data_IF_475681815305
#
_entry.id   IF_475681815305
#
_cell.length_a   1.000
_cell.length_b   1.000
_cell.length_c   1.000
_cell.angle_alpha   90.00
_cell.angle_beta   90.00
_cell.angle_gamma   90.00
#
_symmetry.space_group_name_H-M   'P 1'
#
loop_
_entity.id
_entity.type
_entity.pdbx_description
1 polymer ?
#
# COMPACT_ATOMS: atom_id res chain seq x y z
N UNK A 1 6.09 8.44 13.98
CA UNK A 1 5.30 7.69 13.03
C UNK A 1 6.07 6.42 13.44
N UNK A 2 4.73 5.73 12.91
CA UNK A 2 4.36 4.55 12.87
C UNK A 2 4.09 3.50 11.97
N UNK A 3 4.21 2.62 10.99
CA UNK A 3 4.10 1.49 9.63
C UNK A 3 3.76 0.56 10.27
N UNK A 4 2.41 -0.09 9.57
CA UNK A 4 2.05 -1.51 10.08
C UNK A 4 1.64 -2.05 8.58
N UNK A 5 2.46 -3.14 8.15
CA UNK A 5 2.11 -3.68 7.10
C UNK A 5 0.87 -4.98 6.93
N UNK A 6 0.03 -4.20 6.42
CA UNK A 6 -1.35 -4.74 6.53
C UNK A 6 -1.80 -6.34 5.31
N UNK A 7 -0.93 -5.93 4.44
CA UNK A 7 -0.30 -7.05 3.23
C UNK A 7 0.31 -6.54 2.26
N UNK A 8 1.30 -7.58 2.45
CA UNK A 8 2.66 -7.83 1.54
C UNK A 8 2.47 -8.59 -0.19
N UNK A 9 2.07 -9.04 -0.28
CA UNK A 9 1.63 -9.52 -1.36
C UNK A 9 1.42 -8.94 -2.74
N UNK A 10 1.70 -9.64 -3.83
CA UNK A 10 1.24 -9.35 -5.22
C UNK A 10 -0.40 -9.09 -5.47
N UNK A 11 -0.83 -9.15 -6.57
CA UNK A 11 -2.35 -8.93 -7.11
C UNK A 11 -2.60 -10.83 -6.82
N UNK A 12 -2.26 -11.75 -6.62
CA UNK A 12 -2.21 -12.94 -6.57
C UNK A 12 -2.71 -13.06 -5.25
N UNK A 13 -2.26 -12.65 -4.32
CA UNK A 13 -1.92 -12.89 -2.66
C UNK A 13 -1.50 -14.63 -2.90
N UNK A 14 -1.01 -14.41 -1.33
CA UNK A 14 0.16 -16.05 -1.12
C UNK A 14 -1.09 -16.34 -0.04
N UNK A 15 -1.45 -17.58 -0.02
CA UNK A 15 -1.19 -18.75 -1.02
C UNK A 15 -1.89 -18.26 -2.88
N UNK A 16 -1.30 -18.38 -3.73
CA UNK A 16 -1.99 -18.74 -5.20
C UNK A 16 -2.60 -19.40 -5.34
N UNK A 17 -4.12 -19.27 -6.22
CA UNK A 17 -5.48 -20.19 -6.24
C UNK A 17 -4.71 -21.02 -6.91
N UNK A 18 -4.71 -22.58 -6.51
CA UNK A 18 -4.27 -23.71 -7.53
C UNK A 18 -2.72 -23.92 -6.95
N UNK A 19 -2.05 -23.03 -6.70
CA UNK A 19 -0.54 -23.30 -6.50
C UNK A 19 -0.56 -24.37 -5.46
N UNK A 20 0.29 -25.54 -5.99
CA UNK A 20 1.27 -25.84 -4.95
C UNK A 20 2.63 -25.82 -3.99
N UNK A 21 3.00 -25.08 -4.29
CA UNK A 21 4.48 -24.80 -4.64
C UNK A 21 5.15 -24.58 -2.82
N UNK A 22 6.58 -25.00 -2.38
CA UNK A 22 7.20 -24.49 -1.08
C UNK A 22 5.98 -23.96 -0.42
N UNK A 23 6.28 -22.40 -1.08
CA UNK A 23 5.80 -21.05 -0.44
C UNK A 23 4.42 -21.52 -0.07
N UNK A 24 3.53 -21.59 -1.46
CA UNK A 24 2.17 -22.07 -0.96
C UNK A 24 1.42 -22.90 -0.02
N UNK A 25 2.30 -23.58 0.17
CA UNK A 25 2.36 -24.61 1.26
C UNK A 25 2.84 -24.58 2.15
N UNK A 26 3.27 -23.58 2.86
CA UNK A 26 4.18 -23.24 3.76
C UNK A 26 2.89 -23.09 5.04
N UNK A 27 4.09 -23.35 6.27
CA UNK A 27 3.21 -23.54 7.67
C UNK A 27 3.38 -22.02 8.52
N UNK A 28 4.50 -21.33 7.85
CA UNK A 28 5.24 -20.25 8.31
C UNK A 28 4.21 -19.11 8.09
N UNK A 29 3.59 -18.15 8.92
CA UNK A 29 2.44 -17.59 8.81
C UNK A 29 2.82 -16.06 7.59
N UNK A 30 4.40 -15.85 7.77
CA UNK A 30 4.80 -14.74 6.97
C UNK A 30 5.41 -15.16 5.69
N UNK A 31 5.02 -16.78 5.15
CA UNK A 31 4.33 -16.73 4.06
C UNK A 31 3.42 -16.50 3.71
N UNK A 32 2.48 -16.17 4.54
CA UNK A 32 1.00 -16.40 3.99
C UNK A 32 0.75 -14.23 3.82
N UNK A 33 1.20 -13.69 2.73
CA UNK A 33 0.39 -12.48 1.82
C UNK A 33 -0.56 -11.99 1.24
N UNK A 34 -1.60 -11.40 2.02
CA UNK A 34 -2.23 -11.02 1.58
C UNK A 34 -2.23 -9.56 0.33
N UNK A 35 -2.99 -9.25 -0.47
CA UNK A 35 -2.65 -8.80 -1.25
C UNK A 35 -2.37 -6.69 -0.35
N UNK A 36 -1.74 -6.24 -1.34
CA UNK A 36 -1.22 -4.81 -0.88
C UNK A 36 -1.88 -3.73 -0.14
N UNK A 37 -1.64 -3.48 1.22
CA UNK A 37 -2.19 -2.59 1.94
C UNK A 37 -1.16 -2.22 3.01
N UNK A 38 -1.37 -0.52 3.59
CA UNK A 38 -0.20 -0.54 4.72
C UNK A 38 -1.21 0.74 5.70
N UNK A 39 -1.20 1.08 6.66
CA UNK A 39 -1.21 1.78 7.97
C UNK A 39 -0.45 2.52 8.32
N UNK A 40 -0.50 3.93 7.91
CA UNK A 40 0.72 4.88 8.64
C UNK A 40 -0.16 5.52 9.95
N UNK A 41 0.23 5.57 11.14
CA UNK A 41 0.31 6.11 12.14
C UNK A 41 1.21 7.19 12.59
N UNK A 42 0.46 8.52 12.63
CA UNK A 42 1.21 9.62 13.18
C UNK A 42 1.17 9.90 14.87
N UNK A 43 1.70 10.22 15.59
CA UNK A 43 2.31 10.38 16.90
C UNK A 43 0.87 11.34 17.41
N UNK A 44 0.19 11.76 16.92
CA UNK A 44 -1.44 11.88 17.47
C UNK A 44 -2.88 11.06 16.90
N UNK A 45 -2.10 9.93 16.85
CA UNK A 45 -2.78 8.96 16.72
C UNK A 45 -3.75 9.26 15.11
N UNK A 46 -3.22 9.57 14.82
CA UNK A 46 -3.97 10.37 12.87
C UNK A 46 -3.80 9.03 12.35
N UNK A 47 -4.88 8.35 11.27
CA UNK A 47 -4.40 7.27 10.37
C UNK A 47 -4.41 7.44 8.91
N UNK A 48 -3.80 7.46 8.22
CA UNK A 48 -3.77 7.00 6.88
C UNK A 48 -3.56 5.44 5.80
N UNK A 49 -4.92 5.31 6.01
CA UNK A 49 -4.66 3.62 5.02
C UNK A 49 -4.08 4.03 3.71
N UNK A 50 -3.12 3.13 3.16
CA UNK A 50 -2.58 2.78 2.15
C UNK A 50 -2.89 1.94 1.42
N UNK A 51 -3.82 2.31 0.40
CA UNK A 51 -4.71 1.33 -0.62
C UNK A 51 -6.11 0.59 0.16
N UNK A 52 -6.83 -0.11 -0.58
CA UNK A 52 -7.98 -0.72 -0.39
C UNK A 52 -8.29 -2.09 -0.99
N UNK A 53 -7.39 -3.23 -0.30
CA UNK A 53 -7.42 -4.74 -1.23
C UNK A 53 -8.18 -5.12 -1.05
N UNK A 54 -8.58 -6.27 -1.78
CA UNK A 54 -9.84 -7.17 -1.90
C UNK A 54 -9.96 -8.07 -0.64
N UNK A 55 -8.91 -7.84 0.40
CA UNK A 55 -8.72 -8.65 1.70
C UNK A 55 -8.91 -7.26 3.05
N UNK A 56 -8.71 -6.13 2.37
CA UNK A 56 -9.10 -4.89 3.50
C UNK A 56 -9.77 -5.08 4.47
N UNK A 57 -10.90 -5.66 4.54
CA UNK A 57 -11.59 -6.41 6.10
C UNK A 57 -11.18 -7.12 6.85
N UNK A 58 -10.70 -8.14 6.27
CA UNK A 58 -9.79 -8.94 7.04
C UNK A 58 -8.73 -8.55 7.57
N UNK A 59 -7.85 -7.68 6.66
CA UNK A 59 -6.72 -6.76 7.10
C UNK A 59 -6.86 -5.93 8.51
N UNK A 60 -7.85 -5.33 8.54
CA UNK A 60 -8.13 -4.34 9.53
C UNK A 60 -8.43 -5.18 10.82
N UNK A 61 -9.51 -6.04 10.26
CA UNK A 61 -9.53 -6.56 12.12
C UNK A 61 -8.75 -7.17 12.39
N UNK A 62 -7.99 -7.98 11.68
CA UNK A 62 -6.45 -8.59 12.55
C UNK A 62 -5.63 -7.54 13.03
N UNK A 63 -5.43 -6.09 12.23
CA UNK A 63 -4.80 -5.62 12.76
C UNK A 63 -5.28 -4.55 13.92
N UNK A 64 -6.87 -5.04 14.55
CA UNK A 64 -7.61 -4.08 15.39
C UNK A 64 -7.73 -2.79 15.18
N UNK A 65 -8.27 -2.23 13.90
CA UNK A 65 -8.25 -1.43 13.41
C UNK A 65 -9.97 -0.69 13.74
N UNK A 66 -10.14 0.65 14.42
CA UNK A 66 -11.11 0.84 14.33
C UNK A 66 -11.74 2.20 13.94
N UNK A 67 -10.78 2.98 13.63
CA UNK A 67 -10.56 4.23 12.41
C UNK A 67 -9.97 4.02 11.87
N UNK A 68 -10.04 5.08 10.50
CA UNK A 68 -9.14 5.28 9.71
C UNK A 68 -9.55 6.90 9.58
N UNK A 69 -8.67 8.18 9.18
CA UNK A 69 -8.86 9.27 9.02
C UNK A 69 -9.32 9.81 7.62
N UNK A 70 -7.85 9.09 6.69
CA UNK A 70 -8.03 9.55 5.31
C UNK A 70 -7.45 8.04 4.72
N UNK A 71 -7.81 7.61 2.94
CA UNK A 71 -7.37 6.75 2.50
C UNK A 71 -6.33 7.68 1.57
N UNK A 72 -5.25 6.70 1.06
CA UNK A 72 -4.39 7.27 0.22
C UNK A 72 -4.57 6.03 -1.41
N UNK A 73 -5.01 6.27 -2.28
CA UNK A 73 -5.10 5.10 -3.05
C UNK A 73 -3.75 5.57 -4.06
N UNK A 74 -2.95 4.38 -4.48
CA UNK A 74 -1.35 4.51 -4.77
C UNK A 74 -1.62 4.46 -6.26
N UNK A 75 -2.50 3.71 -6.99
CA UNK A 75 -3.20 4.00 -8.39
C UNK A 75 -4.41 3.10 -8.33
N UNK A 76 -4.68 2.57 -9.48
CA UNK A 76 -6.27 1.92 -9.76
C UNK A 76 -6.32 0.32 -10.28
N UNK A 77 -5.14 -0.15 -9.74
CA UNK A 77 -5.35 -1.75 -10.28
C UNK A 77 -6.12 -2.72 -9.17
N UNK A 78 -6.75 -3.39 -9.42
CA UNK A 78 -7.72 -4.06 -8.74
C UNK A 78 -7.46 -4.68 -7.38
N UNK A 79 -6.05 -5.10 -6.92
CA UNK A 79 -5.39 -4.96 -5.71
C UNK A 79 -5.58 -4.49 -4.79
N UNK A 80 -5.50 -2.62 -5.38
CA UNK A 80 -5.41 -1.56 -4.69
C UNK A 80 -6.58 -1.24 -4.35
N UNK A 81 -7.84 -1.39 -5.17
CA UNK A 81 -8.98 -0.46 -4.97
C UNK A 81 -10.29 -1.67 -4.21
N UNK A 82 -10.08 -3.20 -4.67
CA UNK A 82 -11.28 -3.63 -4.79
C UNK A 82 -12.39 -3.95 -3.53
N UNK A 83 -11.19 -3.62 -1.86
CA UNK A 83 -12.02 -3.71 -0.87
C UNK A 83 -12.58 -1.98 -0.51
N UNK A 84 -12.84 -1.23 -1.44
CA UNK A 84 -12.92 0.03 -1.05
C UNK A 84 -14.88 0.21 -0.62
N UNK A 85 -15.66 -1.01 -0.47
CA UNK A 85 -16.69 -0.88 -0.11
C UNK A 85 -17.18 -1.79 1.26
N UNK A 86 -15.99 -2.00 1.90
CA UNK A 86 -15.24 -2.16 3.02
C UNK A 86 -15.37 -1.30 4.10
N UNK A 87 -14.82 0.22 3.57
CA UNK A 87 -15.11 1.32 4.16
C UNK A 87 -16.01 1.77 5.12
N UNK A 88 -17.60 1.19 3.94
CA UNK A 88 -18.58 1.66 4.91
C UNK A 88 -18.89 1.32 6.43
N UNK A 89 -18.10 0.29 6.65
CA UNK A 89 -17.56 0.33 8.68
C UNK A 89 -17.30 1.18 9.40
N UNK A 90 -16.51 2.42 8.81
CA UNK A 90 -15.92 3.28 9.17
C UNK A 90 -17.38 4.67 9.23
N UNK A 91 -17.81 4.80 8.04
CA UNK A 91 -19.06 5.68 7.81
C UNK A 91 -20.46 5.42 8.21
N UNK A 92 -20.73 4.37 8.00
CA UNK A 92 -22.54 3.88 8.77
C UNK A 92 -22.12 4.02 10.37
N UNK A 93 -22.95 5.05 10.74
CA UNK A 93 -22.89 5.14 12.53
C UNK A 93 -23.13 6.85 12.32
N UNK A 94 -23.26 7.58 11.76
CA UNK A 94 -23.32 9.13 11.78
C UNK A 94 -22.04 9.65 12.47
N UNK A 95 -21.24 9.36 11.74
CA UNK A 95 -19.55 9.67 11.31
C UNK A 95 -19.20 10.21 10.54
N UNK A 96 -18.58 11.25 9.97
CA UNK A 96 -18.60 12.48 8.98
C UNK A 96 -18.27 11.55 7.56
N UNK A 97 -18.42 11.58 6.27
CA UNK A 97 -17.97 11.03 5.33
C UNK A 97 -16.13 10.67 5.16
N UNK A 98 -15.76 9.78 5.17
CA UNK A 98 -14.24 9.23 5.20
C UNK A 98 -13.79 9.97 3.29
N UNK A 99 -12.40 10.53 3.94
CA UNK A 99 -11.83 11.29 2.68
C UNK A 99 -10.91 10.15 1.95
N UNK A 100 -10.99 9.97 0.49
CA UNK A 100 -10.27 9.27 -0.04
C UNK A 100 -9.34 10.21 -1.24
N UNK A 101 -7.74 9.70 -1.10
CA UNK A 101 -7.12 10.56 -2.12
C UNK A 101 -6.23 9.81 -3.23
N UNK A 102 -6.19 10.17 -4.47
CA UNK A 102 -6.03 9.21 -5.29
C UNK A 102 -5.19 10.23 -6.25
N UNK A 103 -4.22 9.22 -7.02
CA UNK A 103 -3.98 10.09 -8.57
C UNK A 103 -5.26 10.90 -9.48
N UNK A 104 -4.88 11.86 -10.27
CA UNK A 104 -6.31 12.33 -11.27
C UNK A 104 -6.74 11.29 -11.58
N UNK A 105 -6.52 10.35 -12.33
CA UNK A 105 -6.52 9.56 -13.28
C UNK A 105 -7.73 8.56 -12.78
N UNK A 106 -6.62 7.99 -11.86
CA UNK A 106 -7.84 7.17 -10.99
C UNK A 106 -8.57 7.56 -10.14
N UNK A 107 -8.73 8.70 -9.74
CA UNK A 107 -9.78 9.12 -9.10
C UNK A 107 -11.41 9.23 -10.41
N UNK A 108 -11.23 9.34 -11.30
CA UNK A 108 -11.80 9.40 -12.36
C UNK A 108 -12.09 7.51 -12.74
N UNK A 109 -11.44 7.00 -12.80
CA UNK A 109 -11.41 5.19 -13.06
C UNK A 109 -12.41 5.11 -11.72
N UNK A 110 -12.16 5.54 -10.62
CA UNK A 110 -12.69 4.80 -9.09
C UNK A 110 -14.25 5.35 -9.00
N UNK A 111 -14.50 6.71 -9.84
CA UNK A 111 -16.12 6.91 -10.03
C UNK A 111 -16.98 6.35 -11.29
N UNK A 112 -16.40 5.68 -11.95
CA UNK A 112 -16.60 5.01 -13.11
C UNK A 112 -17.00 3.52 -12.14
N UNK A 113 -15.90 2.93 -12.01
CA UNK A 113 -16.39 1.05 -10.98
C UNK A 113 -17.25 1.45 -10.04
N UNK A 114 -16.56 2.35 -9.12
CA UNK A 114 -17.95 2.66 -8.02
C UNK A 114 -18.77 3.38 -7.98
N UNK A 115 -19.35 3.35 -9.08
CA UNK A 115 -20.74 4.73 -9.41
C UNK A 115 -21.73 4.35 -8.10
N UNK A 116 -21.97 3.42 -7.87
CA UNK A 116 -23.01 3.60 -6.68
C UNK A 116 -22.12 3.85 -5.24
N UNK A 117 -21.15 4.10 -5.09
CA UNK A 117 -20.34 4.81 -4.09
C UNK A 117 -20.36 6.30 -4.22
N UNK A 118 -19.87 7.13 -4.85
CA UNK A 118 -19.80 8.01 -5.93
C UNK A 118 -21.03 9.07 -6.25
N UNK A 119 -21.87 8.34 -7.06
CA UNK A 119 -22.65 9.32 -8.09
C UNK A 119 -23.83 9.92 -6.30
N UNK A 120 -23.75 10.57 -6.59
CA UNK A 120 -25.01 11.77 -5.74
C UNK A 120 -26.29 10.74 -6.16
N UNK A 121 -26.89 10.80 -7.18
CA UNK A 121 -28.45 10.39 -7.55
C UNK A 121 -28.66 9.26 -7.58
N UNK A 122 -27.39 8.38 -7.13
CA UNK A 122 -27.59 6.98 -6.64
C UNK A 122 -27.86 6.60 -4.90
N UNK A 123 -29.21 6.97 -4.87
CA UNK A 123 -29.32 7.00 -3.01
C UNK A 123 -29.51 5.44 -3.10
N UNK A 124 -29.05 5.01 -1.78
CA UNK A 124 -29.27 3.75 -1.05
C UNK A 124 -31.34 3.02 -1.07
N UNK A 125 -31.44 2.24 -0.85
CA UNK A 125 -33.20 1.71 -0.51
C UNK A 125 -32.88 1.96 0.99
N UNK A 126 -34.37 2.64 1.13
CA UNK A 126 -34.34 2.54 2.85
C UNK A 126 -34.00 1.26 3.31
N UNK A 127 -33.27 1.50 4.32
CA UNK A 127 -32.59 0.36 5.61
C UNK A 127 -31.34 -0.41 4.83
N UNK A 128 -31.14 0.51 3.76
CA UNK A 128 -29.49 -0.15 3.62
C UNK A 128 -28.67 1.32 3.73
N UNK A 129 -27.46 1.04 3.38
CA UNK A 129 -26.42 1.78 3.34
C UNK A 129 -25.16 1.06 2.27
N UNK A 130 -24.48 2.52 2.07
CA UNK A 130 -23.76 2.81 1.22
C UNK A 130 -21.95 3.49 2.05
N UNK A 131 -20.92 3.11 1.61
CA UNK A 131 -19.75 4.14 1.75
C UNK A 131 -20.05 5.32 1.91
N UNK A 132 -20.10 6.00 2.78
CA UNK A 132 -19.82 7.52 2.32
C UNK A 132 -18.43 8.37 2.32
N UNK A 133 -18.04 8.07 1.42
CA UNK A 133 -16.95 8.57 0.95
C UNK A 133 -16.75 10.08 -0.18
N UNK A 134 -15.75 10.92 0.58
CA UNK A 134 -15.36 11.70 -0.25
C UNK A 134 -13.57 11.85 -1.26
N UNK A 135 -13.86 11.84 -2.59
CA UNK A 135 -13.19 11.26 -3.29
C UNK A 135 -12.09 12.38 -3.86
N UNK A 136 -10.43 12.62 -3.39
CA UNK A 136 -10.18 13.64 -3.88
C UNK A 136 -9.08 13.50 -5.16
N UNK A 137 -9.01 14.50 -5.76
CA UNK A 137 -7.48 13.94 -6.76
C UNK A 137 -6.49 14.63 -5.85
N UNK A 138 -4.95 13.77 -5.68
CA UNK A 138 -3.53 14.12 -5.06
C UNK A 138 -3.17 14.68 -6.18
N UNK A 139 -2.79 16.06 -5.47
CA UNK A 139 -1.77 16.76 -5.86
C UNK A 139 -0.15 16.15 -6.13
N UNK A 140 0.52 15.79 -7.33
CA UNK A 140 2.29 15.07 -6.64
C UNK A 140 2.88 16.28 -6.43
N UNK A 141 2.70 17.38 -6.39
CA UNK A 141 3.63 18.51 -5.92
C UNK A 141 3.57 18.91 -4.42
N UNK A 142 1.85 18.87 -3.80
CA UNK A 142 1.79 19.18 -2.45
C UNK A 142 1.77 18.03 -1.70
N UNK A 143 2.25 18.12 -0.40
CA UNK A 143 1.91 17.15 0.67
C UNK A 143 0.45 17.41 1.39
N UNK A 144 -0.41 16.09 1.46
CA UNK A 144 -1.77 15.77 2.35
C UNK A 144 -1.00 16.00 3.25
N UNK A 145 -2.26 16.28 4.16
CA UNK A 145 -2.19 16.73 5.86
C UNK A 145 -3.11 16.07 6.39
N UNK A 146 -2.84 14.59 6.98
CA UNK A 146 -3.48 14.14 7.98
C UNK A 146 -3.56 14.21 9.72
N UNK A 147 -4.13 14.61 10.39
CA UNK A 147 -3.30 15.27 11.91
C UNK A 147 -2.06 15.57 11.56
N UNK A 148 -1.42 14.58 12.33
CA UNK A 148 0.26 15.37 12.34
C UNK A 148 1.16 15.18 11.29
N UNK A 149 0.42 13.98 10.64
CA UNK A 149 1.00 13.13 9.36
C UNK A 149 1.33 14.58 7.91
N UNK A 150 2.21 14.68 7.56
CA UNK A 150 2.51 15.18 6.41
C UNK A 150 2.96 14.49 5.02
N UNK A 151 2.10 13.97 4.36
CA UNK A 151 2.02 12.71 3.15
C UNK A 151 2.34 13.39 2.16
N UNK A 152 3.67 13.56 1.80
CA UNK A 152 4.48 14.08 0.33
C UNK A 152 3.85 12.90 -0.68
N UNK A 153 4.04 13.02 -1.84
CA UNK A 153 3.39 12.29 -2.87
C UNK A 153 5.06 12.00 -3.50
N UNK A 154 4.97 10.54 -3.89
CA UNK A 154 6.53 10.22 -4.74
C UNK A 154 5.56 9.19 -6.05
N UNK A 155 5.89 10.21 -7.09
CA UNK A 155 5.57 9.78 -8.12
C UNK A 155 6.81 8.23 -8.87
N UNK A 156 6.56 7.51 -9.28
CA UNK A 156 7.11 6.81 -9.29
C UNK A 156 6.09 5.73 -10.58
N UNK A 157 7.39 5.07 -11.52
CA UNK A 157 6.98 4.66 -13.10
C UNK A 157 6.31 2.99 -12.57
N UNK A 158 5.43 2.80 -13.23
CA UNK A 158 4.91 1.28 -13.09
C UNK A 158 4.51 0.70 -15.07
N UNK A 159 5.20 0.32 -15.71
CA UNK A 159 5.51 0.16 -16.73
C UNK A 159 4.62 1.83 -17.43
N UNK A 160 3.50 1.80 -18.07
CA UNK A 160 2.70 3.06 -18.62
C UNK A 160 2.25 3.55 -17.60
N UNK A 161 2.11 3.79 -16.78
CA UNK A 161 1.38 4.24 -15.46
C UNK A 161 1.96 4.95 -14.39
N UNK A 162 1.81 5.81 -13.70
CA UNK A 162 2.31 6.71 -12.48
C UNK A 162 1.73 5.65 -11.36
N UNK A 163 2.28 5.49 -10.07
CA UNK A 163 1.61 5.25 -8.89
C UNK A 163 2.64 6.60 -7.63
N UNK A 164 1.64 6.28 -7.27
CA UNK A 164 2.33 7.94 -6.05
C UNK A 164 2.24 6.89 -4.43
N UNK A 165 3.56 6.75 -4.09
CA UNK A 165 3.99 6.39 -3.20
C UNK A 165 4.05 7.70 -2.21
N UNK A 166 4.30 7.28 -1.19
CA UNK A 166 4.38 8.49 0.15
C UNK A 166 5.47 8.84 0.85
N UNK A 167 5.62 9.70 1.41
CA UNK A 167 6.71 10.14 2.41
C UNK A 167 6.05 10.64 3.85
N UNK A 168 6.40 9.86 4.65
CA UNK A 168 5.95 10.80 5.91
C UNK A 168 6.96 10.87 6.85
N UNK A 169 7.55 12.24 6.84
CA UNK A 169 8.67 11.92 8.00
C UNK A 169 10.03 11.43 7.65
N UNK A 170 10.57 10.59 8.33
CA UNK A 170 11.82 9.69 8.04
C UNK A 170 11.49 8.42 7.53
N UNK A 171 9.67 8.15 6.91
CA UNK A 171 9.07 6.95 5.79
C UNK A 171 9.57 7.35 4.70
N UNK A 172 9.79 6.46 3.46
CA UNK A 172 9.78 5.90 2.13
C UNK A 172 8.65 5.28 2.06
N UNK A 173 7.83 5.52 1.50
CA UNK A 173 6.97 4.20 0.79
C UNK A 173 6.31 4.31 -0.05
N UNK A 174 7.10 3.52 -1.27
CA UNK A 174 6.89 2.79 -2.66
C UNK A 174 6.80 1.33 -2.39
N UNK A 175 4.96 1.47 -3.57
CA UNK A 175 4.76 -0.12 -4.13
C UNK A 175 4.68 0.25 -5.88
N UNK A 176 4.82 -1.04 -6.10
CA UNK A 176 4.44 -0.98 -7.76
C UNK A 176 5.35 -0.34 -8.79
N UNK A 177 6.77 -0.07 -8.29
CA UNK A 177 7.58 0.58 -8.46
C UNK A 177 8.40 -0.31 -10.00
N UNK A 178 8.90 0.59 -10.75
CA UNK A 178 9.74 -0.13 -11.95
C UNK A 178 11.09 0.88 -11.89
N UNK A 179 10.81 1.85 -11.89
CA UNK A 179 11.67 3.43 -11.56
C UNK A 179 11.35 4.44 -10.82
N UNK A 180 12.20 4.88 -9.95
CA UNK A 180 11.89 6.24 -9.64
C UNK A 180 12.69 7.26 -10.57
N UNK A 181 12.11 8.56 -10.89
CA UNK A 181 12.16 9.46 -11.48
C UNK A 181 13.55 10.26 -10.35
N UNK A 182 14.33 10.64 -10.76
CA UNK A 182 15.56 11.40 -9.81
C UNK A 182 14.68 12.72 -9.05
N UNK A 183 13.09 13.49 -9.10
CA UNK A 183 12.84 14.34 -8.38
C UNK A 183 12.21 13.26 -7.17
N UNK A 184 11.61 11.96 -7.10
CA UNK A 184 10.99 11.14 -6.49
C UNK A 184 12.33 10.47 -5.38
N UNK A 185 13.43 10.41 -5.97
CA UNK A 185 15.12 10.02 -5.30
C UNK A 185 15.25 11.68 -4.44
N UNK A 186 14.89 12.76 -4.95
CA UNK A 186 15.01 13.81 -4.32
C UNK A 186 14.52 13.86 -3.05
N UNK A 187 13.13 13.78 -3.22
CA UNK A 187 12.27 13.65 -2.32
C UNK A 187 12.34 12.31 -1.36
N UNK A 188 13.03 11.18 -1.12
CA UNK A 188 13.55 10.29 -0.59
C UNK A 188 14.67 10.42 0.16
N UNK A 189 15.50 11.70 -0.06
CA UNK A 189 16.76 11.84 0.55
C UNK A 189 16.45 12.03 2.06
N UNK A 190 17.23 11.13 3.21
CA UNK A 190 17.08 11.24 4.21
C UNK A 190 16.35 10.74 5.31
N UNK A 191 15.34 9.77 4.28
CA UNK A 191 14.61 8.77 5.11
C UNK A 191 15.18 7.73 5.85
N UNK A 192 14.92 7.26 7.06
CA UNK A 192 15.03 6.29 7.69
C UNK A 192 15.26 5.17 7.75
N UNK A 193 13.51 4.95 6.96
CA UNK A 193 12.91 3.43 7.07
C UNK A 193 12.78 3.69 5.45
N UNK A 194 12.61 2.62 4.35
CA UNK A 194 12.40 2.87 3.02
C UNK A 194 11.42 1.41 2.74
N UNK A 195 10.60 1.70 2.31
CA UNK A 195 9.53 0.95 2.09
C UNK A 195 9.54 0.25 0.28
N UNK A 196 9.84 -0.88 -0.41
CA UNK A 196 10.14 -1.15 -1.95
C UNK A 196 9.23 -2.25 -2.52
N UNK A 197 8.24 -2.43 -3.37
CA UNK A 197 8.28 -3.61 -4.21
C UNK A 197 9.21 -4.26 -4.38
N UNK A 198 9.35 -5.34 -4.44
CA UNK A 198 10.15 -6.67 -5.05
C UNK A 198 9.15 -8.00 -4.98
N UNK A 199 9.25 -8.33 -6.25
CA UNK A 199 8.94 -9.61 -7.23
C UNK A 199 9.52 -10.71 -6.84
N UNK A 200 10.70 -10.78 -7.19
CA UNK A 200 11.64 -12.52 -7.05
C UNK A 200 12.92 -12.21 -7.34
N UNK A 201 14.00 -12.65 -6.81
CA UNK A 201 15.23 -12.85 -7.52
C UNK A 201 15.58 -13.59 -8.88
N UNK A 202 16.27 -12.55 -9.52
CA UNK A 202 16.78 -13.22 -10.83
C UNK A 202 16.30 -11.90 -11.88
N UNK A 203 15.51 -12.69 -13.04
CA UNK A 203 14.59 -11.48 -14.50
C UNK A 203 14.10 -10.73 -14.20
N UNK A 204 14.55 -9.83 -14.96
CA UNK A 204 13.45 -7.97 -14.41
C UNK A 204 12.41 -8.24 -14.68
N UNK A 205 11.12 -7.72 -14.29
CA UNK A 205 10.16 -7.57 -14.42
C UNK A 205 10.18 -6.58 -15.52
N UNK A 206 8.56 -6.40 -16.56
CA UNK A 206 8.88 -4.66 -17.01
C UNK A 206 8.37 -3.64 -16.63
N UNK A 207 7.10 -4.01 -15.27
CA UNK A 207 6.54 -3.03 -14.51
C UNK A 207 7.07 -2.93 -12.80
N UNK A 208 7.81 -3.85 -12.72
CA UNK A 208 7.64 -4.00 -10.86
C UNK A 208 9.56 -3.90 -10.88
N UNK A 209 10.05 -3.78 -9.94
CA UNK A 209 11.85 -3.97 -9.02
C UNK A 209 11.45 -5.68 -8.77
N UNK A 210 12.19 -6.65 -9.36
CA UNK A 210 13.02 -7.44 -9.18
C UNK A 210 13.71 -7.30 -7.62
N UNK A 211 14.47 -8.52 -7.03
CA UNK A 211 14.64 -7.99 -5.56
C UNK A 211 16.51 -7.12 -5.99
N UNK A 212 16.98 -7.92 -6.60
CA UNK A 212 18.36 -7.03 -7.24
C UNK A 212 17.88 -5.93 -7.35
N UNK A 213 17.27 -5.19 -8.26
CA UNK A 213 16.96 -4.30 -8.53
C UNK A 213 16.63 -3.33 -7.14
N UNK A 214 15.61 -3.82 -6.44
CA UNK A 214 14.99 -3.08 -4.90
C UNK A 214 16.39 -3.01 -4.24
N UNK A 215 16.94 -3.69 -3.79
CA UNK A 215 18.35 -3.72 -3.10
C UNK A 215 19.46 -2.76 -3.38
N UNK A 216 20.01 -2.65 -5.17
CA UNK A 216 20.44 -1.70 -5.59
C UNK A 216 20.05 -0.10 -5.47
N UNK A 217 18.74 -0.11 -5.17
CA UNK A 217 17.91 1.12 -5.16
C UNK A 217 18.13 1.49 -3.98
N UNK A 218 17.83 0.51 -3.01
CA UNK A 218 17.93 0.74 -1.71
C UNK A 218 19.48 1.31 -0.68
N UNK A 219 20.25 0.39 -1.49
CA UNK A 219 21.45 1.19 -1.23
C UNK A 219 21.85 2.93 -1.78
N UNK A 220 20.78 2.90 -2.91
CA UNK A 220 21.50 4.47 -3.49
C UNK A 220 20.94 5.40 -2.74
N UNK A 221 19.63 4.93 -2.05
CA UNK A 221 18.60 6.02 -1.43
C UNK A 221 19.66 6.24 -0.12
N UNK A 222 20.07 5.33 0.48
CA UNK A 222 20.99 5.07 2.02
C UNK A 222 20.05 5.08 2.99
N UNK A 223 19.10 4.42 2.96
CA UNK A 223 17.90 4.49 4.49
C UNK A 223 18.50 3.43 5.40
N UNK A 224 18.56 3.97 6.41
CA UNK A 224 18.71 2.75 7.71
C UNK A 224 18.13 1.64 7.43
N UNK A 225 17.46 0.97 7.35
CA UNK A 225 16.56 -0.20 7.64
C UNK A 225 15.20 0.37 6.17
N UNK A 226 15.29 -0.94 5.26
CA UNK A 226 14.00 -1.04 3.84
C UNK A 226 14.05 -2.57 4.02
N UNK A 227 12.39 -2.32 4.16
CA UNK A 227 11.55 -3.27 4.16
C UNK A 227 10.78 -3.68 2.33
N UNK A 228 11.24 -4.98 1.33
CA UNK A 228 10.42 -5.35 0.65
C UNK A 228 9.41 -5.91 0.44
N UNK A 229 8.44 -4.91 0.43
CA UNK A 229 6.74 -5.95 0.00
C UNK A 229 6.57 -6.14 -0.97
N UNK A 230 4.84 -6.42 -1.19
CA UNK A 230 4.71 -6.50 -3.63
C UNK A 230 5.49 -7.90 -3.81
N UNK A 231 5.45 -8.44 -2.78
CA UNK A 231 6.59 -10.25 -2.77
C UNK A 231 5.68 -11.57 -3.56
N UNK A 232 6.20 -11.94 -4.11
CA UNK A 232 5.67 -13.02 -4.63
C UNK A 232 5.72 -14.81 -3.62
N UNK A 233 5.34 -15.99 -4.56
CA UNK A 233 5.25 -16.88 -4.11
C UNK A 233 6.56 -17.29 -4.53
N UNK A 234 7.41 -17.22 -5.20
CA UNK A 234 8.59 -17.36 -5.93
C UNK A 234 9.44 -17.61 -5.01
N UNK A 235 9.41 -17.19 -3.82
CA UNK A 235 10.80 -16.65 -2.51
C UNK A 235 9.89 -16.65 -1.22
N UNK A 236 9.95 -18.20 -0.63
CA UNK A 236 10.05 -18.39 1.17
C UNK A 236 10.60 -16.48 2.00
N UNK A 237 9.55 -16.49 2.74
CA UNK A 237 10.29 -15.25 3.87
C UNK A 237 11.44 -15.92 4.66
N UNK A 238 12.23 -16.91 4.33
CA UNK A 238 13.17 -17.49 5.42
C UNK A 238 14.52 -17.67 4.12
N UNK A 239 14.05 -17.57 3.19
CA UNK A 239 15.22 -17.32 1.98
C UNK A 239 15.34 -16.14 1.36
N UNK A 240 14.30 -15.21 1.49
CA UNK A 240 14.61 -13.38 1.19
C UNK A 240 15.19 -13.38 2.42
N UNK A 241 15.14 -13.65 3.98
CA UNK A 241 16.15 -13.01 4.97
C UNK A 241 17.58 -13.83 4.99
N UNK A 242 17.51 -14.99 4.49
CA UNK A 242 18.95 -14.91 4.39
C UNK A 242 19.91 -14.99 3.35
N UNK A 243 19.06 -14.04 2.16
CA UNK A 243 19.95 -13.97 0.84
C UNK A 243 20.02 -11.92 0.88
N UNK A 244 19.00 -11.43 1.78
CA UNK A 244 19.14 -10.27 1.62
C UNK A 244 20.01 -9.76 2.50
N UNK A 245 20.63 -8.49 1.99
CA UNK A 245 21.91 -7.80 3.24
C UNK A 245 21.04 -7.41 4.32
N UNK A 246 21.97 -7.17 5.76
CA UNK A 246 21.53 -6.78 7.40
C UNK A 246 20.58 -6.10 7.02
N UNK A 247 20.29 -4.76 6.24
CA UNK A 247 19.68 -3.18 6.53
C UNK A 247 18.37 -3.78 5.63
N UNK A 248 17.99 -4.57 4.92
CA UNK A 248 17.07 -4.87 3.65
C UNK A 248 16.11 -6.15 4.46
N UNK A 249 14.99 -6.57 4.58
CA UNK A 249 14.52 -7.24 4.98
C UNK A 249 12.99 -7.36 4.10
N UNK A 250 12.22 -8.68 3.94
CA UNK A 250 11.18 -8.79 3.93
C UNK A 250 10.39 -8.26 4.80
N UNK A 251 9.25 -7.71 4.26
CA UNK A 251 7.37 -7.64 5.32
C UNK A 251 6.93 -8.78 5.18
N UNK A 252 6.22 -8.55 6.04
CA UNK A 252 5.14 -9.50 6.16
C UNK A 252 3.92 -9.19 6.89
N UNK A 253 2.79 -9.52 6.36
CA UNK A 253 1.48 -9.10 7.19
C UNK A 253 1.21 -9.18 8.67
N UNK A 254 0.80 -7.80 9.17
CA UNK A 254 0.91 -7.31 10.37
C UNK A 254 2.26 -7.17 10.67
N UNK A 255 2.96 -7.10 10.10
CA UNK A 255 4.99 -6.21 10.83
C UNK A 255 4.43 -4.50 11.21
N UNK A 256 4.92 -4.04 12.20
CA UNK A 256 5.01 -2.83 13.07
C UNK A 256 6.24 -2.36 13.12
N UNK A 257 6.65 -1.13 11.97
CA UNK A 257 7.38 -0.65 12.38
C UNK A 257 7.36 0.78 12.82
N UNK A 258 8.60 1.12 13.77
CA UNK A 258 8.56 3.12 14.15
C UNK A 258 9.35 3.01 13.52
N UNK A 259 9.43 4.89 13.54
CA UNK A 259 10.23 5.44 12.34
C UNK A 259 11.13 6.40 12.92
#
# INVERSE_FOLDING_TARGET
>A
VRLRFLGTGTSFGIPVLGCDCATCRSDDPRDRRTRHGALIEGDDGARLLIDTPPELRLQLLDARVDRVDAVWITHCHADHTHGIDDLRAFTVRGRAPLPIHAPAACADDLRTRFRYVFDRDMRPEAGTSRPELMLHALDPDRPLRVGSLEAMPLPVKHGRTTVLGVRCGGLGYVTDAKSLPDETLRRLEGVHVLVLNALWFGNPHPTHLNVEEAVELAGRIGAERTFLTHLTHRTSFDELERRLPPNVRPAYDGLVVDI
#
